data_IF_661067338092
#
_entry.id   IF_661067338092
#
_cell.length_a   1.000
_cell.length_b   1.000
_cell.length_c   1.000
_cell.angle_alpha   90.00
_cell.angle_beta   90.00
_cell.angle_gamma   90.00
#
_symmetry.space_group_name_H-M   'P 1'
#
loop_
_entity.id
_entity.type
_entity.pdbx_description
1 polymer ?
#
# COMPACT_ATOMS: atom_id res chain seq x y z
N UNK A 1 3.39 25.55 -5.67
CA UNK A 1 4.57 24.34 -5.73
C UNK A 1 5.16 24.83 -4.58
N UNK A 2 5.47 23.49 -3.31
CA UNK A 2 6.67 23.77 -2.35
C UNK A 2 7.82 23.34 -2.84
N UNK A 3 8.82 23.97 -2.38
CA UNK A 3 10.23 23.97 -3.51
C UNK A 3 10.89 24.16 -1.56
N UNK A 4 11.98 23.11 -1.24
CA UNK A 4 13.08 23.10 -0.23
C UNK A 4 12.39 22.91 1.54
N UNK A 5 12.70 24.15 1.65
CA UNK A 5 12.65 23.34 3.50
C UNK A 5 11.06 24.53 3.72
N UNK A 6 9.90 24.02 4.22
CA UNK A 6 9.07 24.73 4.76
C UNK A 6 8.80 24.72 6.05
N UNK A 7 8.93 25.28 6.54
CA UNK A 7 8.23 26.21 8.08
C UNK A 7 6.68 26.43 8.30
N UNK A 8 5.60 25.19 9.06
CA UNK A 8 4.61 25.52 9.45
C UNK A 8 4.31 25.75 10.94
N UNK A 9 4.07 27.54 11.21
CA UNK A 9 4.05 27.59 12.32
C UNK A 9 2.42 28.15 12.18
N UNK A 10 1.64 27.53 13.54
CA UNK A 10 0.83 28.25 14.06
C UNK A 10 0.34 27.12 14.83
N UNK A 11 -0.63 28.01 15.82
CA UNK A 11 -0.67 27.56 17.33
C UNK A 11 -1.37 26.08 17.54
N UNK A 12 -1.26 25.69 18.46
CA UNK A 12 -2.08 24.26 18.76
C UNK A 12 -3.56 23.81 18.05
N UNK A 13 -3.83 23.05 17.59
CA UNK A 13 -4.92 23.03 17.58
C UNK A 13 -5.46 23.40 16.42
N UNK A 14 -4.54 24.30 15.73
CA UNK A 14 -4.86 24.87 14.42
C UNK A 14 -4.86 24.11 12.90
N UNK A 15 -4.36 22.72 12.94
CA UNK A 15 -4.63 21.83 12.11
C UNK A 15 -3.43 21.40 11.59
N UNK A 16 -2.26 22.14 12.23
CA UNK A 16 -1.21 20.93 11.42
C UNK A 16 -0.83 19.95 10.68
N UNK A 17 -1.35 18.97 12.14
CA UNK A 17 -1.19 17.79 11.38
C UNK A 17 -2.77 17.06 10.98
N UNK A 18 -3.27 17.84 10.78
CA UNK A 18 -4.65 17.44 9.49
C UNK A 18 -4.08 17.69 8.46
N UNK A 19 -2.88 18.50 7.77
CA UNK A 19 -2.20 18.88 6.58
C UNK A 19 -1.49 17.32 5.94
N UNK A 20 -0.50 16.57 7.30
CA UNK A 20 -0.37 15.44 7.13
C UNK A 20 -1.27 14.13 6.89
N UNK A 21 -2.31 14.14 7.94
CA UNK A 21 -3.66 13.73 7.63
C UNK A 21 -3.66 13.77 6.18
N UNK A 22 -4.19 14.69 5.24
CA UNK A 22 -4.77 14.76 4.21
C UNK A 22 -3.50 14.37 3.02
N UNK A 23 -2.72 14.32 3.10
CA UNK A 23 -0.94 13.64 2.31
C UNK A 23 -1.35 12.33 2.36
N UNK A 24 -1.72 11.32 3.52
CA UNK A 24 -1.81 10.61 3.71
C UNK A 24 -3.21 9.87 3.01
N UNK A 25 -4.01 10.55 3.30
CA UNK A 25 -5.42 10.08 2.92
C UNK A 25 -5.45 10.48 1.07
N UNK A 26 -4.89 11.38 0.96
CA UNK A 26 -5.06 11.27 -0.44
C UNK A 26 -4.29 10.42 -1.67
N UNK A 27 -2.97 10.21 -0.73
CA UNK A 27 -2.04 8.69 -1.51
C UNK A 27 -2.60 7.43 -1.03
N UNK A 28 -2.83 7.31 -0.07
CA UNK A 28 -3.05 5.84 0.10
C UNK A 28 -4.45 5.15 0.73
N UNK A 29 -5.48 6.33 1.08
CA UNK A 29 -6.95 5.83 1.49
C UNK A 29 -6.56 6.00 3.10
N UNK A 30 -5.73 6.12 3.69
CA UNK A 30 -5.37 6.22 5.42
C UNK A 30 -5.06 7.19 5.58
N UNK A 31 -5.41 7.86 7.05
CA UNK A 31 -5.51 8.84 7.98
C UNK A 31 -4.49 8.29 9.79
N UNK A 32 -3.46 8.63 10.11
CA UNK A 32 -2.87 8.58 11.14
C UNK A 32 -4.03 8.13 12.34
N UNK A 33 -5.24 9.48 12.40
CA UNK A 33 -5.96 9.14 13.02
C UNK A 33 -7.38 8.42 13.10
N UNK A 34 -7.67 8.11 12.48
CA UNK A 34 -9.02 7.82 11.47
C UNK A 34 -9.09 6.71 11.01
N UNK A 35 -9.43 5.35 11.64
CA UNK A 35 -9.61 3.91 10.66
C UNK A 35 -10.81 3.88 9.37
N UNK A 36 -11.67 4.73 9.95
CA UNK A 36 -13.05 5.42 8.58
C UNK A 36 -12.94 6.31 8.06
N UNK A 37 -13.35 6.74 6.41
CA UNK A 37 -13.76 7.41 5.73
C UNK A 37 -14.63 8.45 6.32
N UNK A 38 -15.37 7.95 6.69
CA UNK A 38 -16.63 9.15 8.04
C UNK A 38 -15.82 10.02 8.86
N UNK A 39 -14.51 9.63 9.54
CA UNK A 39 -13.70 10.45 10.28
C UNK A 39 -12.88 11.39 9.95
N UNK A 40 -12.54 11.04 7.89
CA UNK A 40 -11.65 12.44 7.78
C UNK A 40 -12.52 13.40 7.23
N UNK A 41 -13.84 13.39 7.52
CA UNK A 41 -15.03 14.58 6.79
C UNK A 41 -14.96 15.10 8.26
N UNK A 42 -14.85 16.69 8.10
CA UNK A 42 -15.05 17.26 9.63
C UNK A 42 -16.42 17.29 9.58
N UNK A 43 -16.80 17.13 10.84
CA UNK A 43 -17.62 16.77 11.39
C UNK A 43 -19.06 18.08 11.26
N UNK A 44 -18.55 19.39 11.38
CA UNK A 44 -19.60 20.16 10.55
C UNK A 44 -19.67 20.39 9.13
N UNK A 45 -18.67 19.43 8.50
CA UNK A 45 -19.02 19.73 6.86
C UNK A 45 -20.00 18.31 6.70
N UNK A 46 -20.15 18.46 5.38
CA UNK A 46 -21.18 17.27 4.31
C UNK A 46 -20.01 16.66 3.52
N UNK A 47 -19.29 17.68 2.98
CA UNK A 47 -18.80 17.48 2.06
C UNK A 47 -16.91 17.44 2.22
N UNK A 48 -16.29 16.99 1.37
CA UNK A 48 -14.68 17.02 1.71
C UNK A 48 -13.76 17.18 0.07
N UNK A 49 -12.93 17.68 -0.34
CA UNK A 49 -12.13 18.19 -1.55
C UNK A 49 -10.77 17.78 -1.06
N UNK A 50 -9.94 17.03 -1.76
CA UNK A 50 -8.31 16.92 -1.53
C UNK A 50 -7.91 16.67 -2.97
N UNK A 51 -7.13 17.69 -2.79
CA UNK A 51 -6.56 17.86 -4.71
C UNK A 51 -4.86 17.59 -4.24
N UNK A 52 -3.71 17.13 -4.68
CA UNK A 52 -2.43 16.57 -4.75
C UNK A 52 -1.88 16.60 -6.16
N UNK A 53 -0.66 17.16 -6.24
CA UNK A 53 -0.23 17.46 -7.16
C UNK A 53 1.31 17.15 -6.91
N UNK A 54 1.86 16.09 -7.43
CA UNK A 54 3.41 15.66 -7.21
C UNK A 54 4.31 15.64 -8.34
N UNK A 55 5.60 15.62 -8.39
CA UNK A 55 6.58 15.28 -9.57
C UNK A 55 6.86 14.01 -9.09
N UNK A 56 7.39 12.65 -9.85
CA UNK A 56 8.46 11.73 -10.13
C UNK A 56 9.10 11.38 -11.57
N UNK A 57 10.34 11.74 -11.19
CA UNK A 57 11.00 11.23 -12.36
C UNK A 57 10.72 12.20 -13.45
N UNK A 58 10.78 13.26 -13.71
CA UNK A 58 10.38 14.85 -14.56
C UNK A 58 8.37 14.53 -14.48
N UNK A 59 8.19 13.55 -14.12
CA UNK A 59 6.51 13.31 -14.78
C UNK A 59 5.71 14.09 -13.83
N UNK A 60 4.06 14.57 -14.34
CA UNK A 60 3.66 15.52 -13.08
C UNK A 60 2.27 14.29 -12.68
N UNK A 61 2.11 14.21 -11.39
CA UNK A 61 0.99 13.19 -10.98
C UNK A 61 -0.32 13.81 -10.14
N UNK A 62 -1.49 14.01 -10.71
CA UNK A 62 -2.53 14.59 -10.26
C UNK A 62 -3.49 13.50 -9.60
N UNK A 63 -3.98 13.85 -8.32
CA UNK A 63 -4.48 12.83 -7.19
C UNK A 63 -5.84 13.78 -7.06
N UNK A 64 -7.39 13.92 -7.41
CA UNK A 64 -8.33 14.41 -6.79
C UNK A 64 -9.04 13.25 -6.00
N UNK A 65 -9.72 13.76 -4.90
CA UNK A 65 -10.33 12.87 -4.09
C UNK A 65 -11.82 14.17 -3.44
N UNK A 66 -13.27 13.24 -3.87
CA UNK A 66 -14.06 14.37 -3.51
C UNK A 66 -15.06 13.41 -2.99
N UNK A 67 -15.02 13.33 -1.57
CA UNK A 67 -16.18 13.00 -0.68
C UNK A 67 -17.40 13.62 -0.28
N UNK A 68 -18.54 12.78 -0.20
CA UNK A 68 -19.97 13.52 0.07
C UNK A 68 -20.54 12.22 1.15
N UNK A 69 -21.06 12.79 2.62
CA UNK A 69 -21.48 12.46 3.21
C UNK A 69 -23.02 12.40 2.82
N UNK A 70 -23.30 10.88 2.86
CA UNK A 70 -25.30 10.94 3.30
C UNK A 70 -25.65 11.20 4.45
N UNK A 71 -26.73 12.49 4.46
CA UNK A 71 -26.93 12.90 6.20
C UNK A 71 -27.73 11.86 6.64
N UNK A 72 -28.62 10.57 5.76
CA UNK A 72 -29.21 9.95 6.68
C UNK A 72 -28.72 8.19 6.74
N UNK A 73 -27.66 7.85 6.05
CA UNK A 73 -26.99 6.85 6.47
C UNK A 73 -25.73 6.91 7.25
N UNK A 74 -25.37 8.46 7.20
CA UNK A 74 -24.04 8.95 7.66
C UNK A 74 -22.98 8.30 6.70
N UNK A 75 -23.01 7.58 5.71
CA UNK A 75 -22.08 7.15 4.83
C UNK A 75 -21.40 8.04 4.24
N UNK A 76 -20.02 7.62 3.81
CA UNK A 76 -19.25 8.77 3.18
C UNK A 76 -18.70 7.60 1.67
N UNK A 77 -19.56 8.40 0.54
CA UNK A 77 -18.91 8.16 -0.33
C UNK A 77 -17.62 8.80 -1.14
N UNK A 78 -16.40 8.42 -1.19
CA UNK A 78 -15.27 9.11 -2.30
C UNK A 78 -15.42 8.74 -3.50
N UNK A 79 -15.50 9.38 -4.22
CA UNK A 79 -14.87 9.72 -5.84
C UNK A 79 -13.62 9.69 -5.67
N UNK A 80 -12.83 9.01 -6.17
CA UNK A 80 -11.79 9.49 -6.76
C UNK A 80 -10.59 9.52 -8.24
N UNK A 81 -10.34 10.59 -8.79
CA UNK A 81 -9.51 10.79 -9.86
C UNK A 81 -8.15 10.78 -9.88
N UNK A 82 -7.58 10.00 -10.82
CA UNK A 82 -5.67 9.78 -10.71
C UNK A 82 -5.56 10.17 -12.12
N UNK A 83 -4.48 10.77 -12.48
CA UNK A 83 -4.11 11.21 -14.17
C UNK A 83 -2.23 12.28 -13.70
N UNK A 84 -1.86 11.81 -15.12
CA UNK A 84 -0.47 12.28 -15.02
C UNK A 84 -0.25 13.05 -16.22
N UNK A 85 0.65 14.06 -16.52
CA UNK A 85 0.89 15.20 -17.53
C UNK A 85 1.91 14.52 -18.11
N UNK A 86 2.77 14.38 -19.01
CA UNK A 86 4.08 14.30 -19.59
C UNK A 86 4.88 15.47 -19.43
N UNK A 87 5.71 15.77 -20.14
CA UNK A 87 6.70 16.56 -20.48
C UNK A 87 5.86 17.20 -21.51
N UNK A 88 5.15 16.86 -22.90
CA UNK A 88 4.61 17.60 -23.92
C UNK A 88 3.51 18.05 -23.23
N UNK A 89 2.93 17.91 -22.46
CA UNK A 89 1.93 18.34 -21.33
C UNK A 89 0.56 17.59 -22.19
N UNK A 90 0.67 16.26 -22.65
CA UNK A 90 -0.23 15.52 -22.66
C UNK A 90 -0.89 14.90 -21.24
N UNK A 91 -2.34 14.49 -20.66
CA UNK A 91 -3.21 13.87 -19.87
C UNK A 91 -3.48 13.00 -20.17
N UNK A 92 -2.79 12.05 -19.22
CA UNK A 92 -3.27 10.58 -19.02
C UNK A 92 -4.01 10.04 -18.11
N UNK A 93 -4.85 9.57 -18.29
CA UNK A 93 -5.76 8.70 -17.26
C UNK A 93 -5.20 8.07 -16.55
N UNK A 94 -4.90 7.57 -15.46
CA UNK A 94 -4.82 6.08 -14.76
C UNK A 94 -5.89 5.77 -14.18
N UNK A 95 -6.98 6.20 -13.87
CA UNK A 95 -8.22 5.37 -13.37
C UNK A 95 -8.41 4.12 -13.39
N UNK A 96 -8.85 3.07 -12.67
CA UNK A 96 -9.55 1.95 -12.87
C UNK A 96 -10.61 1.56 -12.79
N UNK A 97 -11.23 0.99 -13.63
CA UNK A 97 -12.86 0.71 -13.28
C UNK A 97 -13.85 0.82 -12.12
N UNK A 98 -13.00 0.83 -11.13
CA UNK A 98 -13.26 1.26 -9.47
C UNK A 98 -12.38 1.81 -9.04
N UNK A 99 -12.78 2.18 -7.66
CA UNK A 99 -12.08 3.26 -7.05
C UNK A 99 -10.80 2.06 -6.53
N UNK A 100 -10.78 0.60 -6.01
CA UNK A 100 -10.05 -0.22 -5.31
C UNK A 100 -8.86 0.06 -6.70
N UNK A 101 -9.09 -0.09 -7.62
CA UNK A 101 -8.21 -0.28 -8.77
C UNK A 101 -7.37 0.96 -8.95
N UNK A 102 -8.18 1.94 -9.05
CA UNK A 102 -7.35 3.79 -8.77
C UNK A 102 -6.86 3.87 -7.89
N UNK A 103 -7.01 3.16 -7.11
CA UNK A 103 -6.23 2.94 -5.92
C UNK A 103 -5.23 2.63 -6.02
N UNK A 104 -5.02 1.39 -5.95
CA UNK A 104 -3.72 0.15 -6.49
C UNK A 104 -3.19 1.15 -7.55
N UNK A 105 -3.27 1.76 -8.81
CA UNK A 105 -2.49 2.56 -9.86
C UNK A 105 -1.87 3.45 -8.93
N UNK A 106 -2.15 3.82 -8.14
CA UNK A 106 -1.47 5.28 -7.25
C UNK A 106 -0.23 4.21 -6.35
N UNK A 107 -0.84 3.26 -5.75
CA UNK A 107 0.41 2.50 -5.22
C UNK A 107 0.96 2.05 -5.57
N UNK A 108 1.26 2.12 -7.11
CA UNK A 108 1.65 1.32 -8.01
C UNK A 108 3.31 2.82 -8.11
N UNK A 109 2.74 3.62 -7.95
CA UNK A 109 3.45 4.56 -8.57
C UNK A 109 4.28 5.60 -7.47
N UNK A 110 3.64 5.31 -5.98
CA UNK A 110 4.20 5.90 -4.63
C UNK A 110 4.62 5.22 -3.48
N UNK A 111 4.45 3.66 -3.91
CA UNK A 111 4.43 2.61 -2.93
C UNK A 111 3.40 2.38 -1.96
N UNK A 112 3.80 1.82 -0.77
CA UNK A 112 3.45 1.53 0.27
C UNK A 112 2.80 2.71 1.35
N UNK A 113 1.91 2.39 2.25
CA UNK A 113 2.21 3.57 3.33
C UNK A 113 2.86 3.47 4.52
N UNK A 114 3.13 1.81 4.42
CA UNK A 114 4.13 1.92 5.56
C UNK A 114 5.71 2.37 5.04
N UNK A 115 5.99 1.99 4.39
CA UNK A 115 7.28 2.64 3.37
C UNK A 115 7.23 3.85 3.30
N UNK A 116 6.38 4.68 3.15
CA UNK A 116 6.10 6.32 2.72
C UNK A 116 6.42 6.69 4.44
N UNK A 117 5.60 5.91 5.08
CA UNK A 117 5.72 6.49 7.09
C UNK A 117 7.37 6.27 7.28
N UNK A 118 8.26 5.34 6.87
CA UNK A 118 9.19 5.36 7.46
C UNK A 118 10.59 5.70 6.37
N UNK A 119 10.06 6.51 5.75
CA UNK A 119 11.11 7.08 4.41
C UNK A 119 10.82 8.58 4.55
N UNK A 120 9.59 8.77 4.29
CA UNK A 120 9.28 9.98 3.79
C UNK A 120 8.15 11.24 4.73
N UNK A 121 7.82 10.47 6.10
CA UNK A 121 6.71 11.00 6.77
C UNK A 121 7.10 10.59 8.59
N UNK A 122 7.28 11.54 8.91
CA UNK A 122 8.04 11.64 10.77
C UNK A 122 6.59 12.02 11.65
N UNK A 123 5.65 11.49 12.23
CA UNK A 123 5.24 12.38 13.23
C UNK A 123 5.68 12.25 14.54
N UNK A 124 4.97 13.17 15.48
CA UNK A 124 5.70 13.45 16.57
C UNK A 124 5.99 12.72 17.47
N UNK A 125 5.07 11.28 17.43
CA UNK A 125 5.66 10.03 18.23
C UNK A 125 6.20 8.96 17.45
N UNK A 126 6.33 9.06 16.29
CA UNK A 126 6.87 7.84 15.14
C UNK A 126 8.34 7.69 14.76
N UNK A 127 9.04 8.98 15.57
CA UNK A 127 10.70 8.93 15.28
C UNK A 127 11.62 8.17 16.16
N UNK A 128 10.76 7.01 17.20
CA UNK A 128 11.06 6.23 17.35
C UNK A 128 10.80 4.65 17.14
N UNK A 129 9.82 4.48 16.18
CA UNK A 129 9.36 3.62 15.49
C UNK A 129 9.98 2.12 15.66
N UNK A 130 11.35 2.54 14.73
CA UNK A 130 11.97 1.52 14.48
C UNK A 130 12.69 1.49 15.09
N UNK A 131 13.13 1.95 16.25
CA UNK A 131 13.72 1.64 17.87
C UNK A 131 13.33 1.02 18.46
N UNK A 132 11.69 0.96 18.75
CA UNK A 132 10.67 0.60 19.73
C UNK A 132 10.54 -0.67 19.00
N UNK A 133 10.32 -1.09 17.63
CA UNK A 133 10.07 -2.54 17.23
C UNK A 133 11.05 -3.69 17.96
N UNK A 134 10.44 -4.99 17.78
CA UNK A 134 11.33 -6.28 18.51
C UNK A 134 12.30 -6.54 17.08
N UNK A 135 13.31 -7.36 17.24
CA UNK A 135 14.23 -7.64 16.47
C UNK A 135 13.52 -8.33 15.15
N UNK A 136 12.21 -9.47 15.78
CA UNK A 136 11.67 -9.62 14.29
C UNK A 136 11.08 -8.45 13.42
N UNK A 137 10.35 -7.76 14.00
CA UNK A 137 9.67 -6.50 12.92
C UNK A 137 10.51 -5.66 12.48
N UNK A 138 11.77 -5.30 13.27
CA UNK A 138 13.16 -4.64 12.34
C UNK A 138 13.59 -5.57 10.90
N UNK A 139 13.54 -6.70 11.38
CA UNK A 139 14.03 -7.40 10.39
C UNK A 139 12.68 -7.50 9.12
N UNK A 140 11.53 -7.58 9.45
CA UNK A 140 10.52 -7.92 8.43
C UNK A 140 10.42 -6.45 7.60
N UNK A 141 10.91 -5.18 8.36
CA UNK A 141 10.33 -3.92 7.88
C UNK A 141 11.50 -3.79 6.70
N UNK A 142 13.12 -4.48 7.07
CA UNK A 142 14.34 -4.09 6.24
C UNK A 142 14.03 -5.18 4.70
N UNK A 143 13.35 -6.05 5.62
CA UNK A 143 13.69 -6.88 4.33
C UNK A 143 12.32 -6.78 3.42
N UNK A 144 11.50 -5.94 3.89
CA UNK A 144 10.20 -5.09 3.06
C UNK A 144 10.92 -4.16 2.26
N UNK A 145 11.40 -3.27 3.00
CA UNK A 145 12.77 -1.80 2.37
C UNK A 145 13.12 -2.41 1.09
N UNK A 146 14.41 -3.58 1.43
CA UNK A 146 14.93 -4.29 0.50
C UNK A 146 14.24 -4.85 -0.48
N UNK A 147 13.04 -5.06 -0.79
CA UNK A 147 12.34 -5.80 -1.47
C UNK A 147 12.40 -7.25 -1.65
N UNK A 148 13.14 -7.38 -0.49
CA UNK A 148 13.44 -9.13 -0.26
C UNK A 148 12.27 -9.92 -0.06
N UNK A 149 10.65 -9.71 0.05
CA UNK A 149 9.50 -10.47 0.26
C UNK A 149 9.36 -11.28 -1.60
N UNK A 150 9.90 -10.83 -2.63
CA UNK A 150 9.88 -11.22 -3.38
C UNK A 150 10.59 -13.08 -3.07
N UNK A 151 11.73 -13.37 -2.22
CA UNK A 151 12.10 -14.70 -2.45
C UNK A 151 10.81 -15.24 -1.41
N UNK A 152 10.84 -14.32 -0.27
CA UNK A 152 9.61 -15.70 0.69
C UNK A 152 8.83 -16.09 -0.72
N UNK A 153 7.89 -14.97 -1.45
CA UNK A 153 7.18 -16.00 -2.11
C UNK A 153 7.39 -16.66 -3.67
N UNK A 154 8.19 -17.16 -4.15
CA UNK A 154 9.43 -17.78 -5.15
C UNK A 154 9.74 -19.00 -4.00
N UNK A 155 9.44 -18.79 -2.76
CA UNK A 155 10.06 -20.15 -1.65
C UNK A 155 8.55 -20.86 -1.83
N UNK A 156 7.48 -19.75 -1.65
CA UNK A 156 6.12 -20.90 -1.00
C UNK A 156 6.12 -21.21 -2.39
N UNK A 157 6.28 -20.52 -3.38
CA UNK A 157 5.42 -20.70 -4.74
C UNK A 157 6.81 -22.34 -5.08
N UNK A 158 7.78 -22.25 -4.89
CA UNK A 158 8.47 -23.48 -4.90
C UNK A 158 8.20 -24.89 -3.90
N UNK A 159 8.05 -24.42 -3.34
CA UNK A 159 7.55 -25.61 -2.05
C UNK A 159 6.31 -25.79 -1.92
N UNK A 160 5.41 -25.07 -2.56
CA UNK A 160 3.84 -26.01 -3.03
C UNK A 160 4.14 -26.94 -4.44
N UNK A 161 4.79 -26.40 -5.42
CA UNK A 161 5.36 -27.03 -6.84
C UNK A 161 5.96 -28.02 -6.31
N UNK A 162 7.03 -28.50 -5.12
CA UNK A 162 7.89 -29.89 -5.00
C UNK A 162 7.04 -30.70 -4.71
N UNK A 163 5.75 -30.65 -3.67
CA UNK A 163 4.77 -31.34 -2.82
C UNK A 163 3.91 -32.38 -3.80
N UNK A 164 3.71 -32.22 -4.67
CA UNK A 164 3.14 -33.45 -5.58
C UNK A 164 3.82 -34.75 -6.14
N UNK A 165 5.51 -33.85 -6.58
CA UNK A 165 6.28 -34.05 -7.04
C UNK A 165 6.78 -35.31 -5.97
N UNK A 166 7.24 -34.85 -4.40
CA UNK A 166 7.55 -35.46 -2.97
C UNK A 166 6.86 -36.57 -2.32
N UNK A 167 5.65 -36.27 -2.80
CA UNK A 167 4.36 -36.91 -3.04
C UNK A 167 4.29 -38.31 -3.71
N UNK A 168 4.45 -38.37 -5.37
CA UNK A 168 5.17 -39.45 -5.97
C UNK A 168 6.48 -40.14 -5.81
N UNK A 169 7.12 -39.24 -5.39
CA UNK A 169 8.48 -40.30 -4.97
C UNK A 169 8.45 -40.71 -3.32
N UNK A 170 7.51 -40.19 -2.96
CA UNK A 170 7.46 -41.27 -1.50
C UNK A 170 6.75 -42.63 -2.02
N UNK A 171 5.78 -42.60 -2.97
CA UNK A 171 4.97 -43.21 -3.07
C UNK A 171 5.65 -44.62 -4.00
N UNK A 172 6.88 -44.25 -4.64
CA UNK A 172 7.49 -45.07 -5.57
C UNK A 172 8.65 -45.73 -4.60
N UNK A 173 9.55 -44.73 -3.48
CA UNK A 173 10.16 -45.81 -2.22
C UNK A 173 9.35 -46.39 -1.63
N UNK A 174 8.22 -46.65 -1.35
CA UNK A 174 7.46 -47.49 -1.05
C UNK A 174 6.87 -48.51 -1.63
N UNK A 175 7.28 -48.69 -2.52
CA UNK A 175 6.33 -49.29 -3.68
C UNK A 175 7.33 -50.54 -3.54
N UNK A 176 7.51 -52.07 -3.48
CA UNK A 176 8.52 -53.18 -3.60
C UNK A 176 8.33 -53.67 -5.19
N UNK A 177 8.96 -52.89 -6.00
CA UNK A 177 8.95 -53.28 -6.75
C UNK A 177 10.01 -54.71 -7.34
N UNK A 178 10.77 -54.85 -6.60
CA UNK A 178 11.45 -55.97 -6.80
C UNK A 178 10.66 -57.23 -6.48
N UNK A 179 9.84 -57.37 -5.52
CA UNK A 179 8.76 -58.31 -5.31
C UNK A 179 7.70 -58.33 -6.29
N UNK A 180 7.03 -57.60 -7.29
CA UNK A 180 6.28 -57.38 -7.50
C UNK A 180 6.92 -57.72 -9.24
N UNK A 181 7.89 -57.51 -9.86
CA UNK A 181 8.88 -58.52 -10.48
C UNK A 181 9.15 -59.71 -10.51
N UNK A 182 9.47 -60.26 -9.23
CA UNK A 182 9.61 -61.48 -9.38
C UNK A 182 8.53 -62.08 -9.27
N UNK A 183 7.06 -61.99 -9.47
CA UNK A 183 6.10 -62.62 -9.07
C UNK A 183 5.15 -62.39 -10.81
N UNK A 184 6.18 -61.77 -11.58
CA UNK A 184 5.70 -62.08 -13.10
C UNK A 184 6.22 -62.40 -13.57
N UNK A 185 7.84 -62.76 -13.43
CA UNK A 185 9.01 -63.25 -13.76
C UNK A 185 8.96 -64.74 -13.90
N UNK A 186 8.10 -65.72 -13.09
CA UNK A 186 7.10 -66.93 -12.63
C UNK A 186 6.17 -67.44 -12.74
#
# INVERSE_FOLDING_TARGET
>A
KLNGIVGLFAPNAAGKSALLDALAFCLFDVSTRAVRANNIINKAKTNMHCKLNFEIDGTNYFIEKKGKKNLRSGHVKVDIDFWMVDENGDTTSLNGDQRRTTQLNIRKVVGDFEDFVLTSMSSQNDSTVFINKTQKERKELLSQFMGLKIFDRLWVQASDDIKDVNALLTDFKKADYDTELAQITN
#
